data_IF_659078265466
#
_entry.id   IF_659078265466
#
_cell.length_a   1.000
_cell.length_b   1.000
_cell.length_c   1.000
_cell.angle_alpha   90.00
_cell.angle_beta   90.00
_cell.angle_gamma   90.00
#
_symmetry.space_group_name_H-M   'P 1'
#
loop_
_entity.id
_entity.type
_entity.pdbx_description
1 polymer ?
#
# COMPACT_ATOMS: atom_id res chain seq x y z
N UNK A 1 14.31 40.11 13.76
CA UNK A 1 14.07 38.93 12.88
C UNK A 1 14.56 37.90 12.45
N UNK A 2 13.99 36.45 12.86
CA UNK A 2 15.21 35.25 12.54
C UNK A 2 15.56 34.98 11.08
N UNK A 3 16.28 34.77 11.01
CA UNK A 3 16.64 34.15 9.14
C UNK A 3 16.07 32.88 9.26
N UNK A 4 15.13 33.02 8.56
CA UNK A 4 14.66 32.06 7.79
C UNK A 4 15.70 30.73 7.48
N UNK A 5 16.01 29.79 8.42
CA UNK A 5 16.66 28.34 8.40
C UNK A 5 16.60 27.52 7.09
N UNK A 6 17.65 28.05 5.84
CA UNK A 6 17.80 27.22 4.42
C UNK A 6 18.08 25.68 4.93
N UNK A 7 17.59 25.20 5.85
CA UNK A 7 17.69 23.80 5.98
C UNK A 7 16.29 22.81 6.90
N UNK A 8 16.44 21.52 5.93
CA UNK A 8 15.05 20.96 6.52
C UNK A 8 15.18 20.09 7.76
N UNK A 9 13.88 20.12 8.01
CA UNK A 9 13.43 19.47 9.65
C UNK A 9 14.28 18.28 9.86
N UNK A 10 15.07 18.84 11.11
CA UNK A 10 15.75 17.94 11.81
C UNK A 10 14.73 17.02 12.95
N UNK A 11 14.54 15.55 12.21
CA UNK A 11 13.96 14.27 12.65
C UNK A 11 14.11 14.11 14.06
N UNK A 12 15.56 14.29 14.37
CA UNK A 12 16.35 13.63 15.71
C UNK A 12 15.81 14.51 16.98
N UNK A 13 15.70 16.24 16.38
CA UNK A 13 15.19 16.94 17.62
C UNK A 13 13.52 16.36 17.63
N UNK A 14 12.88 16.41 16.44
CA UNK A 14 11.58 15.90 16.37
C UNK A 14 10.99 14.88 17.22
N UNK A 15 11.95 13.69 17.39
CA UNK A 15 11.32 12.68 18.15
C UNK A 15 11.76 12.89 19.40
N UNK A 16 12.83 13.78 19.43
CA UNK A 16 13.01 13.95 21.20
C UNK A 16 12.25 15.07 21.34
N UNK A 17 11.42 16.39 20.88
CA UNK A 17 10.19 16.40 21.43
C UNK A 17 8.96 15.74 21.11
N UNK A 18 8.96 14.82 20.55
CA UNK A 18 7.76 13.42 20.79
C UNK A 18 7.46 12.89 21.99
N UNK A 19 8.91 12.43 22.20
CA UNK A 19 9.51 11.55 23.66
C UNK A 19 9.32 12.28 24.80
N UNK A 20 10.10 13.81 24.83
CA UNK A 20 9.46 14.97 26.02
C UNK A 20 7.88 15.29 26.14
N UNK A 21 7.05 14.67 25.05
CA UNK A 21 5.34 14.97 24.99
C UNK A 21 5.24 13.91 26.01
N UNK A 22 5.63 12.80 25.77
CA UNK A 22 5.00 11.35 26.73
C UNK A 22 5.96 11.10 27.58
N UNK A 23 7.14 11.82 27.78
CA UNK A 23 7.98 11.06 29.16
C UNK A 23 8.69 12.29 29.19
N UNK A 24 8.82 13.51 29.85
CA UNK A 24 9.37 14.96 30.01
C UNK A 24 10.74 14.43 30.84
N UNK A 25 10.30 13.39 31.89
CA UNK A 25 11.21 13.36 33.23
C UNK A 25 12.55 12.45 32.25
N UNK A 26 12.42 12.03 31.32
CA UNK A 26 13.52 11.20 30.76
C UNK A 26 14.50 12.85 29.41
N UNK A 27 13.86 13.61 29.65
CA UNK A 27 15.00 14.71 29.16
C UNK A 27 15.83 15.65 29.54
N UNK A 28 16.91 15.49 29.09
CA UNK A 28 18.41 15.99 29.79
C UNK A 28 18.73 17.12 28.96
N UNK A 29 19.60 17.53 29.13
CA UNK A 29 20.58 18.31 28.66
C UNK A 29 22.02 17.81 28.21
N UNK A 30 22.77 18.43 27.07
CA UNK A 30 24.17 17.97 26.93
C UNK A 30 24.22 18.79 25.45
N UNK A 31 25.39 18.66 25.21
CA UNK A 31 26.22 19.47 24.63
C UNK A 31 26.10 19.28 22.92
N UNK A 32 26.49 20.11 21.57
CA UNK A 32 26.58 19.52 20.51
C UNK A 32 27.93 19.55 20.32
N UNK A 33 28.42 19.19 18.87
CA UNK A 33 29.73 19.29 18.62
C UNK A 33 30.42 20.52 18.45
N UNK A 34 29.72 21.79 18.42
CA UNK A 34 30.08 22.74 18.68
C UNK A 34 29.95 23.59 19.95
N UNK A 35 29.47 22.95 21.42
CA UNK A 35 29.53 23.20 22.54
C UNK A 35 28.07 24.10 23.12
N UNK A 36 27.33 23.94 22.30
CA UNK A 36 25.95 24.92 22.00
C UNK A 36 24.83 23.56 23.58
N UNK A 37 24.46 23.69 23.98
CA UNK A 37 23.56 23.28 24.60
C UNK A 37 22.24 22.29 24.10
N UNK A 38 22.04 21.31 24.05
CA UNK A 38 20.88 20.30 23.08
C UNK A 38 20.59 19.73 24.27
N UNK A 39 19.10 19.53 23.73
CA UNK A 39 18.17 18.34 24.35
C UNK A 39 18.67 16.98 24.36
N UNK A 40 18.27 15.74 24.97
CA UNK A 40 19.24 14.56 25.05
C UNK A 40 18.18 13.72 25.85
N UNK A 41 17.84 12.48 24.91
CA UNK A 41 16.87 11.49 26.16
C UNK A 41 17.96 10.82 27.09
N UNK A 42 17.65 10.73 28.07
CA UNK A 42 18.66 9.70 28.92
C UNK A 42 17.51 8.55 29.69
N UNK A 43 17.82 7.44 28.68
CA UNK A 43 17.55 6.25 28.55
C UNK A 43 17.85 5.40 29.98
N UNK A 44 18.21 5.59 30.41
CA UNK A 44 18.36 5.17 32.07
C UNK A 44 17.13 5.40 32.71
N UNK A 45 16.64 6.41 32.94
CA UNK A 45 15.46 7.17 33.30
C UNK A 45 13.95 6.41 33.20
N UNK A 46 14.39 6.42 31.21
CA UNK A 46 13.17 6.37 30.28
C UNK A 46 12.97 4.89 30.66
N UNK A 47 14.08 4.11 30.77
CA UNK A 47 14.45 2.43 31.43
C UNK A 47 13.33 2.36 32.46
N UNK A 48 13.75 3.39 33.54
CA UNK A 48 13.03 2.73 35.01
C UNK A 48 11.30 3.46 34.67
N UNK A 49 10.99 4.15 34.09
CA UNK A 49 9.63 4.69 33.88
C UNK A 49 8.96 3.82 32.94
N UNK A 50 9.46 2.05 32.09
CA UNK A 50 8.84 1.47 31.27
C UNK A 50 9.28 0.48 32.36
N UNK A 51 9.54 0.39 33.43
CA UNK A 51 10.15 -0.75 34.34
C UNK A 51 9.69 -2.21 33.57
N UNK A 52 9.35 -3.44 34.02
CA UNK A 52 9.68 -4.41 33.52
C UNK A 52 9.42 -4.84 32.30
N UNK A 53 8.55 -3.70 31.37
CA UNK A 53 8.37 -4.33 29.84
C UNK A 53 9.70 -4.11 29.25
N UNK A 54 10.79 -3.75 29.39
CA UNK A 54 11.79 -3.11 29.26
C UNK A 54 13.03 -4.69 28.47
N UNK A 55 13.48 -4.92 27.12
CA UNK A 55 13.89 -6.01 27.08
C UNK A 55 15.95 -5.98 27.56
N UNK A 56 16.23 -6.41 28.34
CA UNK A 56 17.29 -6.54 27.88
C UNK A 56 18.38 -7.86 28.11
N UNK A 57 18.75 -8.03 27.20
CA UNK A 57 19.51 -9.11 26.46
C UNK A 57 20.37 -9.11 24.91
N UNK A 58 20.56 -10.23 24.74
CA UNK A 58 21.52 -9.93 23.26
C UNK A 58 20.12 -10.81 22.18
N UNK A 59 19.04 -11.74 23.03
CA UNK A 59 18.13 -12.28 22.00
C UNK A 59 16.85 -11.22 22.44
N UNK A 60 16.63 -10.64 21.12
CA UNK A 60 15.52 -9.47 21.13
C UNK A 60 14.89 -9.86 19.46
N UNK A 61 13.90 -10.05 18.96
CA UNK A 61 13.02 -9.99 17.85
C UNK A 61 13.70 -8.84 17.12
N UNK A 62 14.21 -8.59 16.21
CA UNK A 62 15.06 -7.78 15.42
C UNK A 62 15.19 -8.49 13.86
N UNK A 63 14.59 -7.54 12.67
CA UNK A 63 15.43 -7.78 11.68
C UNK A 63 16.54 -6.84 11.30
N UNK A 64 17.19 -7.34 11.09
CA UNK A 64 18.67 -6.91 11.22
C UNK A 64 19.78 -7.09 9.67
N UNK A 65 20.11 -5.56 9.18
CA UNK A 65 21.16 -5.88 8.00
C UNK A 65 22.69 -5.12 8.15
N UNK A 66 23.27 -5.53 7.12
CA UNK A 66 24.37 -4.54 7.60
C UNK A 66 24.28 -3.15 6.72
N UNK A 67 24.09 -1.90 7.52
CA UNK A 67 24.01 -0.86 7.14
C UNK A 67 22.77 0.00 7.58
N UNK A 68 21.95 -0.72 8.82
CA UNK A 68 20.56 -0.58 9.11
C UNK A 68 20.63 0.57 10.30
N UNK A 69 21.89 0.47 10.81
CA UNK A 69 21.99 1.85 11.23
C UNK A 69 22.43 3.51 11.05
N UNK A 70 23.09 3.00 9.77
CA UNK A 70 23.41 4.20 9.04
C UNK A 70 22.60 4.76 8.11
N UNK A 71 21.60 3.94 7.67
CA UNK A 71 20.47 3.88 6.84
C UNK A 71 19.40 5.02 7.95
N UNK A 72 19.42 4.66 9.07
CA UNK A 72 18.54 5.40 10.14
C UNK A 72 19.40 6.92 10.38
N UNK A 73 20.41 7.20 10.75
CA UNK A 73 21.28 8.13 10.45
C UNK A 73 21.14 9.28 9.43
N UNK A 74 20.90 8.61 8.07
CA UNK A 74 20.84 9.33 7.02
C UNK A 74 19.98 10.18 6.58
N UNK A 75 18.42 8.90 7.13
CA UNK A 75 17.09 9.74 7.11
C UNK A 75 16.40 10.58 7.77
N UNK A 76 17.12 10.94 9.10
CA UNK A 76 17.08 11.90 10.26
C UNK A 76 18.25 13.16 9.83
N UNK A 77 19.12 12.63 8.73
CA UNK A 77 20.21 13.96 9.08
C UNK A 77 19.83 15.01 8.03
N UNK A 78 19.26 16.27 8.09
CA UNK A 78 18.79 17.56 7.96
C UNK A 78 19.90 17.96 6.11
N UNK A 79 18.93 18.40 5.64
CA UNK A 79 19.96 18.89 4.52
C UNK A 79 19.79 20.36 3.92
N UNK A 80 20.37 20.76 3.52
CA UNK A 80 20.49 22.52 3.23
C UNK A 80 20.08 22.58 1.92
N UNK A 81 19.28 21.98 1.14
CA UNK A 81 18.78 21.93 -0.30
C UNK A 81 17.16 22.75 -0.24
N UNK A 82 16.77 23.29 -1.51
CA UNK A 82 15.67 23.76 -1.85
C UNK A 82 15.11 23.58 -3.13
N UNK A 83 14.22 23.02 -3.32
CA UNK A 83 13.12 22.85 -3.98
C UNK A 83 13.38 24.21 -5.15
N UNK A 84 13.42 24.32 -6.99
CA UNK A 84 13.47 24.95 -7.29
C UNK A 84 12.23 25.57 -8.65
N UNK A 85 11.36 26.15 -8.53
CA UNK A 85 10.21 26.01 -9.78
C UNK A 85 10.99 26.40 -11.22
N UNK A 86 10.58 25.42 -12.14
CA UNK A 86 10.96 25.30 -13.04
C UNK A 86 9.54 25.66 -14.09
N UNK A 87 8.82 27.40 -13.60
CA UNK A 87 7.61 27.50 -14.54
C UNK A 87 7.44 27.35 -16.25
N UNK A 88 8.70 27.57 -16.73
CA UNK A 88 9.26 27.49 -18.22
C UNK A 88 8.90 25.78 -18.69
N UNK A 89 8.54 24.79 -18.23
CA UNK A 89 8.57 23.55 -18.22
C UNK A 89 6.90 23.15 -17.75
N UNK A 90 6.71 23.93 -16.53
CA UNK A 90 5.36 23.51 -15.98
C UNK A 90 3.80 24.06 -16.47
N UNK A 91 2.89 23.06 -16.62
CA UNK A 91 1.66 23.14 -17.48
C UNK A 91 0.88 24.00 -16.42
N UNK A 92 0.22 25.18 -16.79
CA UNK A 92 -1.16 25.74 -15.95
C UNK A 92 -0.18 26.10 -14.67
N UNK A 93 0.81 26.64 -14.86
CA UNK A 93 1.11 26.96 -13.01
C UNK A 93 0.64 27.88 -11.86
N UNK A 94 0.37 28.58 -12.19
CA UNK A 94 -0.40 29.60 -11.25
C UNK A 94 -2.17 28.30 -11.18
N UNK A 95 -2.51 27.62 -11.33
CA UNK A 95 -3.67 27.26 -10.75
C UNK A 95 -3.81 26.12 -10.56
N UNK A 96 -2.52 25.04 -11.08
CA UNK A 96 -2.43 23.71 -10.76
C UNK A 96 -1.50 23.21 -9.73
N UNK A 97 -2.50 22.42 -8.45
CA UNK A 97 -1.47 21.98 -7.04
C UNK A 97 -1.27 20.27 -7.40
N UNK A 98 -0.72 20.35 -8.21
CA UNK A 98 0.01 19.23 -8.81
C UNK A 98 1.33 19.51 -9.05
N UNK A 99 2.24 18.41 -8.66
CA UNK A 99 3.82 18.80 -8.42
C UNK A 99 4.47 17.70 -8.92
N UNK A 100 5.62 17.54 -9.84
CA UNK A 100 6.09 16.63 -10.44
C UNK A 100 7.64 17.47 -10.55
N UNK A 101 8.82 16.19 -9.29
CA UNK A 101 10.14 17.23 -8.66
C UNK A 101 10.78 15.86 -9.24
N UNK A 102 11.78 16.74 -9.96
CA UNK A 102 13.07 16.23 -10.35
C UNK A 102 14.23 16.00 -9.20
N UNK A 103 14.59 14.90 -8.61
CA UNK A 103 16.15 15.19 -8.15
C UNK A 103 15.97 13.73 -7.09
N UNK A 104 16.80 13.45 -6.18
CA UNK A 104 16.66 12.28 -5.46
C UNK A 104 15.88 11.76 -4.45
N UNK A 105 15.02 10.83 -4.17
CA UNK A 105 13.70 11.29 -3.87
C UNK A 105 13.72 10.90 -2.26
N UNK A 106 15.25 10.73 -1.98
CA UNK A 106 15.15 10.42 -0.77
C UNK A 106 15.89 11.85 0.18
N UNK A 107 15.95 13.39 -0.86
CA UNK A 107 16.26 14.15 -0.60
C UNK A 107 14.78 14.96 -0.28
N UNK A 108 14.65 14.82 -1.59
CA UNK A 108 12.89 15.25 -1.63
C UNK A 108 12.41 14.62 -0.76
N UNK A 109 12.17 13.35 -0.10
CA UNK A 109 11.34 13.23 1.14
C UNK A 109 11.90 14.08 2.32
N UNK A 110 12.92 14.65 2.54
CA UNK A 110 13.65 15.22 3.66
C UNK A 110 12.59 16.77 3.22
N UNK A 111 12.73 17.43 2.14
CA UNK A 111 11.82 18.81 2.25
C UNK A 111 10.81 18.94 1.77
N UNK A 112 10.20 17.43 1.79
CA UNK A 112 8.69 17.40 1.51
C UNK A 112 7.85 17.66 3.34
N UNK A 113 8.95 16.89 4.43
CA UNK A 113 8.61 17.08 5.87
C UNK A 113 8.45 18.03 6.37
N UNK A 114 8.41 19.45 5.54
CA UNK A 114 8.20 20.96 6.11
C UNK A 114 7.06 21.18 5.85
N UNK A 115 6.56 20.65 4.59
CA UNK A 115 5.22 21.37 4.17
C UNK A 115 4.38 20.22 4.19
N UNK A 116 4.38 18.96 4.01
CA UNK A 116 3.68 17.86 3.90
C UNK A 116 3.33 16.99 5.04
N UNK A 117 4.40 16.99 6.31
CA UNK A 117 3.60 16.23 7.36
C UNK A 117 1.97 15.77 7.36
N UNK A 118 1.52 14.58 7.49
CA UNK A 118 0.29 14.17 7.67
C UNK A 118 -0.53 14.41 7.16
N UNK A 119 -0.20 14.73 5.75
CA UNK A 119 -0.79 15.50 4.64
C UNK A 119 -1.16 14.65 3.26
N UNK A 120 -0.68 13.46 3.38
CA UNK A 120 -0.43 12.69 2.11
C UNK A 120 -1.68 11.33 2.59
N UNK A 121 -2.57 11.17 1.84
CA UNK A 121 -3.67 9.95 2.06
C UNK A 121 -3.25 8.50 1.57
N UNK A 122 -2.43 8.77 0.28
CA UNK A 122 -2.03 7.39 -0.30
C UNK A 122 -0.80 7.69 -1.02
N UNK A 123 -0.02 6.68 -0.49
CA UNK A 123 1.61 7.03 -1.25
C UNK A 123 1.29 5.12 -1.57
N UNK A 124 1.86 5.39 -3.38
CA UNK A 124 2.08 4.45 -4.46
C UNK A 124 3.76 4.25 -4.70
N UNK A 125 4.68 3.05 -4.18
CA UNK A 125 5.86 3.20 -5.00
C UNK A 125 5.87 1.98 -5.78
N UNK A 126 7.03 1.99 -6.56
CA UNK A 126 7.35 1.10 -7.56
C UNK A 126 9.13 0.81 -7.47
N UNK A 127 9.46 0.48 -5.99
CA UNK A 127 11.11 0.69 -6.13
C UNK A 127 11.75 -0.24 -7.10
N UNK A 128 13.27 -0.28 -7.06
CA UNK A 128 13.76 -1.57 -8.11
C UNK A 128 13.27 -2.67 -7.18
N UNK A 129 13.23 -3.68 -8.33
CA UNK A 129 13.06 -5.13 -6.92
C UNK A 129 13.96 -5.93 -7.24
N UNK A 130 15.39 -5.22 -7.21
CA UNK A 130 16.77 -5.90 -6.83
C UNK A 130 17.16 -7.37 -7.53
N UNK A 131 16.69 -7.37 -8.59
CA UNK A 131 16.80 -8.58 -9.54
C UNK A 131 18.11 -8.95 -10.24
N UNK A 132 18.93 -8.11 -9.48
CA UNK A 132 20.46 -8.08 -9.94
C UNK A 132 21.21 -7.83 -11.25
N UNK A 133 19.74 -6.75 -11.83
CA UNK A 133 20.21 -6.00 -13.24
C UNK A 133 19.52 -4.73 -12.59
N UNK A 134 18.85 -4.55 -11.57
CA UNK A 134 18.23 -3.01 -11.22
C UNK A 134 19.02 -2.17 -10.64
N UNK A 135 19.07 -0.94 -10.56
CA UNK A 135 19.92 0.16 -10.25
C UNK A 135 19.33 0.34 -9.30
N UNK A 136 20.14 0.60 -8.21
CA UNK A 136 19.58 0.92 -7.17
C UNK A 136 20.91 2.61 -6.46
N UNK A 137 20.02 3.67 -5.74
CA UNK A 137 20.34 4.97 -4.78
C UNK A 137 21.80 4.07 -4.69
N UNK A 138 22.63 5.47 -5.09
CA UNK A 138 23.93 5.38 -3.90
C UNK A 138 23.64 6.25 -2.96
N UNK A 139 23.22 5.88 -1.50
CA UNK A 139 23.04 6.62 -0.59
C UNK A 139 24.58 7.09 0.31
N UNK A 140 24.72 8.72 0.53
CA UNK A 140 25.49 8.58 1.58
C UNK A 140 26.41 7.61 2.60
N UNK A 141 25.61 6.88 2.95
CA UNK A 141 25.91 5.40 4.32
C UNK A 141 26.59 4.57 3.29
N UNK A 142 27.00 4.41 2.16
CA UNK A 142 27.82 3.59 1.27
C UNK A 142 28.97 4.22 0.64
N UNK A 143 29.09 5.38 1.13
CA UNK A 143 30.38 5.90 0.61
C UNK A 143 31.99 5.60 1.22
N UNK A 144 31.34 5.09 2.61
CA UNK A 144 32.80 4.09 3.68
C UNK A 144 33.47 3.25 2.30
N UNK A 145 32.28 2.41 1.27
CA UNK A 145 33.09 1.94 0.48
C UNK A 145 33.65 2.00 -0.88
N UNK A 146 33.25 3.28 -1.37
CA UNK A 146 33.79 4.18 -2.65
C UNK A 146 34.98 4.10 -2.60
N UNK A 147 36.00 4.15 -1.65
CA UNK A 147 37.18 3.79 -1.31
C UNK A 147 38.09 2.56 -2.04
N UNK A 148 37.31 1.63 -1.54
CA UNK A 148 37.20 0.28 -1.83
C UNK A 148 36.90 0.05 -2.95
N UNK A 149 36.03 0.30 -3.60
CA UNK A 149 35.18 0.32 -5.01
C UNK A 149 35.82 1.50 -6.17
N UNK A 150 36.47 2.23 -5.75
CA UNK A 150 37.22 3.18 -6.64
C UNK A 150 38.51 2.30 -7.02
N UNK A 151 39.06 1.48 -6.14
CA UNK A 151 40.42 0.61 -6.33
C UNK A 151 39.58 -0.60 -8.15
N UNK A 152 37.97 -0.88 -7.18
CA UNK A 152 38.11 -1.93 -8.19
C UNK A 152 37.35 -1.48 -9.90
N UNK A 153 37.39 0.04 -9.62
CA UNK A 153 37.18 0.77 -11.16
C UNK A 153 35.32 0.52 -11.49
N UNK A 154 34.50 0.50 -10.30
CA UNK A 154 33.03 0.33 -10.58
C UNK A 154 32.50 1.91 -10.63
N UNK A 155 32.99 2.95 -10.90
CA UNK A 155 32.65 4.22 -11.13
C UNK A 155 32.47 4.80 -12.50
N UNK A 156 31.45 4.85 -12.57
CA UNK A 156 30.72 5.79 -14.51
C UNK A 156 31.51 7.03 -13.99
N UNK A 157 32.41 7.90 -15.47
CA UNK A 157 33.24 9.19 -15.00
C UNK A 157 32.36 10.33 -14.46
N UNK A 158 31.11 9.94 -14.20
CA UNK A 158 29.87 11.16 -14.34
C UNK A 158 29.25 11.13 -13.01
N UNK A 159 29.71 10.42 -11.94
CA UNK A 159 29.07 10.80 -10.48
C UNK A 159 27.98 10.13 -10.58
N UNK A 160 27.20 9.28 -11.13
CA UNK A 160 26.00 8.95 -10.98
C UNK A 160 25.62 8.14 -10.15
N UNK A 161 24.18 9.00 -9.73
CA UNK A 161 23.97 8.38 -8.06
C UNK A 161 23.09 7.24 -7.03
N UNK A 162 23.48 5.92 -9.19
CA UNK A 162 22.64 5.01 -9.73
C UNK A 162 23.87 3.70 -9.86
N UNK A 163 23.74 3.08 -8.99
CA UNK A 163 24.95 1.62 -9.47
C UNK A 163 23.80 0.38 -9.25
N UNK A 164 24.30 -0.08 -10.25
CA UNK A 164 23.73 -1.88 -10.67
C UNK A 164 24.32 -2.92 -9.23
N UNK A 165 23.38 -3.18 -8.89
CA UNK A 165 23.33 -4.13 -7.08
C UNK A 165 22.99 -5.69 -8.58
N UNK A 166 24.58 -5.99 -8.28
CA UNK A 166 24.43 -7.29 -8.88
C UNK A 166 24.21 -8.27 -8.01
N UNK A 167 24.31 -9.50 -8.11
CA UNK A 167 24.24 -11.09 -7.65
C UNK A 167 25.73 -10.90 -6.77
N UNK A 168 26.94 -10.86 -7.16
CA UNK A 168 28.27 -10.63 -7.07
C UNK A 168 28.55 -9.67 -5.58
N UNK A 169 27.44 -8.86 -5.70
CA UNK A 169 27.58 -8.08 -4.52
C UNK A 169 27.55 -8.71 -2.79
N UNK A 170 28.52 -8.81 -2.38
CA UNK A 170 28.42 -9.73 -0.76
C UNK A 170 27.11 -8.43 -0.03
N UNK A 171 26.77 -7.32 -0.32
CA UNK A 171 25.60 -6.69 0.77
C UNK A 171 25.04 -6.33 0.07
N UNK A 172 24.31 -7.24 -1.91
CA UNK A 172 23.06 -7.48 -2.60
C UNK A 172 21.87 -7.09 -2.07
N UNK A 173 21.61 -7.79 -0.65
CA UNK A 173 20.27 -7.49 0.04
C UNK A 173 20.54 -6.17 0.69
N UNK A 174 21.64 -6.26 1.42
CA UNK A 174 21.56 -4.99 2.93
C UNK A 174 21.94 -4.18 2.16
N UNK A 175 22.05 -3.76 0.79
CA UNK A 175 22.06 -1.97 -0.09
C UNK A 175 20.96 -1.29 -0.22
N UNK A 176 19.88 -2.75 -1.07
CA UNK A 176 18.78 -2.60 -1.13
C UNK A 176 17.65 -2.06 0.26
N UNK A 177 18.00 -2.85 1.32
CA UNK A 177 17.26 -2.65 2.26
C UNK A 177 17.79 -1.73 3.05
N UNK A 178 18.54 -0.93 3.00
CA UNK A 178 18.88 0.73 3.21
C UNK A 178 18.51 1.45 2.17
N UNK A 179 18.56 1.18 1.22
CA UNK A 179 17.85 2.59 0.40
C UNK A 179 16.55 2.43 0.61
N UNK A 180 15.91 1.58 0.95
CA UNK A 180 14.27 1.30 1.34
C UNK A 180 14.27 1.98 2.49
N UNK A 181 14.67 1.37 2.99
CA UNK A 181 14.36 2.14 4.96
C UNK A 181 14.32 3.35 5.10
N UNK A 182 15.69 4.00 4.86
CA UNK A 182 15.66 5.11 4.70
C UNK A 182 14.22 6.17 4.12
N UNK A 183 14.07 5.61 2.89
CA UNK A 183 12.46 6.68 2.27
C UNK A 183 11.25 5.70 3.33
N UNK A 184 11.36 5.06 3.32
CA UNK A 184 10.05 5.01 3.82
C UNK A 184 9.93 4.91 5.45
N UNK A 185 11.00 5.22 6.30
CA UNK A 185 10.78 6.41 7.73
C UNK A 185 10.59 7.59 7.27
N UNK A 186 10.89 8.07 6.14
CA UNK A 186 10.41 9.37 5.33
C UNK A 186 8.83 9.92 5.28
N UNK A 187 8.61 8.69 4.31
CA UNK A 187 7.26 8.39 3.67
C UNK A 187 6.16 7.94 4.67
N UNK A 188 6.27 6.99 6.24
CA UNK A 188 5.79 7.85 6.98
C UNK A 188 5.53 8.26 7.60
N UNK A 189 6.30 9.62 7.59
CA UNK A 189 5.67 10.85 8.38
C UNK A 189 4.67 11.92 7.67
N UNK A 190 4.59 11.83 6.19
CA UNK A 190 4.38 12.47 5.56
C UNK A 190 2.67 11.79 5.06
N UNK A 191 2.04 10.83 5.65
CA UNK A 191 0.67 10.21 5.68
C UNK A 191 0.24 10.31 6.68
N UNK A 192 -1.10 10.62 6.31
CA UNK A 192 -2.21 10.86 7.18
C UNK A 192 -2.72 9.39 7.78
N UNK A 193 -3.41 9.82 9.26
CA UNK A 193 -3.27 9.14 10.58
C UNK A 193 -4.27 7.52 9.51
N UNK A 194 -5.35 8.50 8.78
CA UNK A 194 -5.90 7.43 8.05
C UNK A 194 -5.84 7.54 6.67
N UNK A 195 -4.27 6.83 6.15
CA UNK A 195 -3.40 7.24 4.55
C UNK A 195 -2.82 6.13 4.91
N UNK A 196 -2.22 5.15 4.00
CA UNK A 196 -2.12 3.85 3.63
C UNK A 196 -1.10 3.89 2.35
N UNK A 197 0.43 2.96 2.53
CA UNK A 197 1.27 3.37 1.23
C UNK A 197 0.78 1.71 0.62
N UNK A 198 1.23 2.12 -0.70
CA UNK A 198 1.06 0.51 -1.36
C UNK A 198 2.31 0.43 -2.15
N UNK A 199 3.16 -0.80 -2.30
CA UNK A 199 4.34 -0.89 -2.67
C UNK A 199 4.53 -2.41 -3.19
N UNK A 200 4.91 -1.78 -4.46
CA UNK A 200 4.83 -2.98 -5.85
C UNK A 200 6.29 -3.70 -5.27
N UNK A 201 6.22 -5.41 -5.46
CA UNK A 201 7.54 -5.37 -5.49
C UNK A 201 7.09 -7.01 -5.98
N UNK A 202 8.71 -7.41 -6.30
CA UNK A 202 8.24 -9.41 -6.87
C UNK A 202 8.30 -10.38 -5.81
N UNK A 203 8.96 -11.19 -5.99
CA UNK A 203 9.01 -12.57 -5.04
C UNK A 203 10.42 -12.51 -3.99
N UNK A 204 11.60 -11.78 -5.17
CA UNK A 204 13.15 -11.50 -3.97
C UNK A 204 13.03 -10.92 -2.98
N UNK A 205 12.69 -9.77 -3.08
CA UNK A 205 12.49 -9.18 -1.66
C UNK A 205 11.10 -8.62 -0.90
N UNK A 206 10.31 -9.52 -1.29
CA UNK A 206 9.02 -9.72 -0.47
C UNK A 206 9.30 -10.01 0.40
N UNK A 207 9.50 -10.50 0.92
CA UNK A 207 10.17 -11.49 3.03
C UNK A 207 11.22 -9.95 3.08
N UNK A 208 11.96 -9.78 3.38
CA UNK A 208 12.99 -7.82 3.86
C UNK A 208 12.05 -6.77 3.29
N UNK A 209 10.98 -6.63 2.37
CA UNK A 209 10.21 -5.37 2.87
C UNK A 209 9.44 -5.54 3.32
N UNK A 210 8.39 -6.75 3.18
CA UNK A 210 7.93 -7.00 4.47
C UNK A 210 8.03 -6.77 6.15
N UNK A 211 9.34 -7.55 6.67
CA UNK A 211 9.77 -7.29 7.84
C UNK A 211 10.45 -5.61 7.74
N UNK A 212 10.73 -4.95 6.91
CA UNK A 212 11.20 -3.49 6.94
C UNK A 212 9.46 -2.67 7.38
N UNK A 213 8.84 -3.02 6.57
CA UNK A 213 7.53 -2.26 6.69
C UNK A 213 6.91 -2.64 8.25
N UNK A 214 6.74 -4.14 8.36
CA UNK A 214 6.34 -4.53 9.89
C UNK A 214 7.19 -3.48 11.34
N UNK A 215 8.52 -3.02 11.10
CA UNK A 215 9.13 -2.73 12.11
C UNK A 215 8.73 -0.72 11.73
N UNK A 216 8.20 0.01 10.48
CA UNK A 216 7.93 1.14 10.38
C UNK A 216 6.95 1.71 10.78
N UNK A 217 5.99 0.70 9.71
CA UNK A 217 4.67 0.83 9.92
C UNK A 217 3.88 0.15 10.99
N UNK A 218 4.38 -0.76 11.89
CA UNK A 218 3.84 -1.73 12.99
C UNK A 218 3.04 -2.74 11.71
N UNK A 219 3.67 -4.09 12.42
CA UNK A 219 2.66 -5.14 12.33
C UNK A 219 1.50 -4.85 12.28
N UNK A 220 0.50 -4.84 13.01
CA UNK A 220 -0.49 -4.58 13.24
C UNK A 220 -1.61 -3.76 12.33
N UNK A 221 -0.57 -3.08 11.63
CA UNK A 221 -0.87 -1.83 10.19
C UNK A 221 -0.88 -2.18 9.49
N UNK A 222 -0.51 -3.58 8.81
CA UNK A 222 -0.37 -4.55 7.87
C UNK A 222 -2.16 -4.61 7.72
N UNK A 223 -2.35 -4.59 6.11
CA UNK A 223 -3.50 -4.08 5.78
C UNK A 223 -3.77 -5.92 4.43
N UNK A 224 -2.75 -6.49 3.61
CA UNK A 224 -2.86 -6.99 2.69
C UNK A 224 -1.52 -7.29 1.92
N UNK A 225 -1.60 -8.61 1.50
CA UNK A 225 -0.66 -8.30 -0.11
C UNK A 225 -1.70 -8.97 -0.97
N UNK A 226 -1.74 -7.90 -2.33
CA UNK A 226 -2.32 -8.11 -3.52
C UNK A 226 -1.63 -8.95 -4.83
N UNK A 227 -2.55 -9.71 -5.18
CA UNK A 227 -1.66 -10.66 -6.09
C UNK A 227 -2.01 -9.96 -7.61
N UNK A 228 -1.52 -9.02 -8.18
CA UNK A 228 -1.64 -8.39 -9.62
C UNK A 228 -0.84 -9.53 -10.68
N UNK A 229 -1.76 -9.98 -12.15
CA UNK A 229 -0.89 -10.41 -13.02
C UNK A 229 0.00 -10.20 -13.37
N UNK A 230 1.25 -10.37 -13.68
CA UNK A 230 2.16 -10.82 -14.78
C UNK A 230 2.07 -10.87 -15.96
N UNK A 231 2.46 -10.10 -17.01
CA UNK A 231 2.43 -10.81 -18.54
C UNK A 231 3.49 -11.86 -18.49
N UNK A 232 3.03 -13.14 -18.61
CA UNK A 232 3.95 -14.46 -18.96
C UNK A 232 3.83 -14.62 -20.50
N UNK A 233 5.20 -14.67 -20.48
CA UNK A 233 5.77 -15.57 -21.86
C UNK A 233 6.00 -16.49 -21.80
N UNK A 234 5.03 -17.13 -22.86
CA UNK A 234 4.76 -18.56 -23.24
C UNK A 234 6.33 -19.07 -23.50
N UNK A 235 6.59 -20.64 -22.33
CA UNK A 235 7.72 -21.07 -22.82
C UNK A 235 7.86 -21.67 -23.68
N UNK A 236 8.58 -21.67 -24.92
CA UNK A 236 8.70 -23.01 -26.19
C UNK A 236 8.58 -24.29 -25.31
N UNK A 237 7.66 -24.83 -25.94
CA UNK A 237 7.84 -26.68 -25.62
C UNK A 237 9.14 -27.14 -25.93
N UNK A 238 9.86 -26.85 -26.59
CA UNK A 238 10.95 -27.21 -26.63
C UNK A 238 11.84 -27.47 -25.29
N UNK A 239 11.78 -26.32 -24.40
CA UNK A 239 12.49 -26.29 -22.70
C UNK A 239 11.85 -27.60 -22.09
N UNK A 240 10.82 -27.95 -22.05
CA UNK A 240 10.28 -28.50 -21.42
C UNK A 240 10.30 -29.89 -21.32
N UNK A 241 10.92 -30.31 -22.31
CA UNK A 241 11.10 -31.93 -22.60
C UNK A 241 11.98 -32.62 -21.45
N UNK A 242 12.72 -31.85 -21.06
CA UNK A 242 14.01 -32.47 -20.07
C UNK A 242 13.45 -31.93 -18.46
N UNK A 243 12.43 -31.58 -18.10
CA UNK A 243 11.82 -31.20 -16.86
C UNK A 243 11.85 -29.59 -16.81
N UNK A 244 10.97 -28.70 -16.05
CA UNK A 244 11.57 -27.49 -15.84
C UNK A 244 12.22 -27.32 -14.54
N UNK A 245 13.46 -26.74 -14.39
CA UNK A 245 13.67 -25.92 -12.89
C UNK A 245 12.93 -25.29 -12.26
N UNK A 246 11.90 -24.46 -12.27
CA UNK A 246 11.18 -23.69 -11.98
C UNK A 246 9.89 -23.42 -12.67
N UNK A 247 8.95 -22.80 -12.05
CA UNK A 247 7.76 -22.33 -12.68
C UNK A 247 7.92 -20.69 -13.31
N UNK A 248 7.57 -20.28 -14.34
CA UNK A 248 7.18 -18.85 -14.86
C UNK A 248 6.62 -18.08 -13.64
N UNK A 249 7.17 -17.06 -13.39
CA UNK A 249 5.84 -16.08 -11.85
C UNK A 249 4.95 -15.36 -12.67
N UNK A 250 3.51 -15.74 -12.27
CA UNK A 250 2.64 -15.20 -13.35
C UNK A 250 2.06 -13.96 -12.38
N UNK A 251 2.65 -13.51 -11.46
CA UNK A 251 2.12 -12.31 -10.76
C UNK A 251 3.27 -11.39 -9.90
N UNK A 252 3.07 -10.70 -9.71
CA UNK A 252 3.91 -9.29 -8.86
C UNK A 252 2.58 -9.10 -7.45
N UNK A 253 3.66 -8.97 -6.47
CA UNK A 253 2.74 -8.64 -5.18
C UNK A 253 2.79 -7.06 -4.79
N UNK A 254 1.83 -6.63 -4.03
CA UNK A 254 1.17 -5.33 -4.11
C UNK A 254 1.34 -5.20 -1.91
N UNK A 255 2.24 -5.01 -1.01
CA UNK A 255 2.06 -4.46 -0.28
C UNK A 255 1.08 -3.49 0.51
N UNK A 256 0.66 -4.18 1.14
CA UNK A 256 -0.51 -2.39 1.49
C UNK A 256 -0.30 -2.41 3.53
N UNK A 257 0.40 -1.20 4.04
CA UNK A 257 0.51 -0.64 4.93
C UNK A 257 -0.66 0.37 5.60
N UNK A 258 -1.03 0.28 6.28
CA UNK A 258 -1.98 1.60 6.90
C UNK A 258 -0.79 2.22 7.70
N UNK A 259 -1.03 3.83 8.54
CA UNK A 259 -0.09 4.06 8.43
C UNK A 259 -0.77 4.09 10.51
N UNK A 260 -2.03 3.65 10.57
CA UNK A 260 -2.48 3.79 11.78
C UNK A 260 -3.64 2.84 11.66
N UNK A 261 -4.52 2.29 12.92
CA UNK A 261 -5.65 1.57 12.74
C UNK A 261 -6.80 2.24 11.92
N UNK A 262 -6.45 4.23 12.12
CA UNK A 262 -7.77 4.56 11.60
C UNK A 262 -8.28 4.79 9.87
N UNK A 263 -6.93 3.67 8.85
CA UNK A 263 -7.20 3.31 7.67
C UNK A 263 -8.24 1.90 7.63
N UNK A 264 -9.26 2.30 6.68
CA UNK A 264 -10.37 1.26 6.53
C UNK A 264 -9.91 1.36 4.58
N UNK A 265 -9.73 0.48 4.63
CA UNK A 265 -10.07 -0.07 2.43
C UNK A 265 -11.21 0.16 2.40
N UNK A 266 -11.48 0.66 1.41
CA UNK A 266 -12.91 1.14 0.50
C UNK A 266 -13.18 -0.41 -0.05
N UNK A 267 -14.46 -0.84 0.12
CA UNK A 267 -15.38 -2.27 -0.74
C UNK A 267 -15.18 -1.82 -2.07
N UNK A 268 -14.48 -2.86 -2.88
CA UNK A 268 -14.21 -2.20 -3.98
C UNK A 268 -15.08 -3.56 -4.88
N UNK A 269 -16.19 -3.62 -5.60
CA UNK A 269 -16.78 -4.39 -6.63
C UNK A 269 -16.36 -4.55 -8.03
N UNK A 270 -16.34 -6.02 -8.28
CA UNK A 270 -15.88 -6.09 -9.40
C UNK A 270 -17.36 -7.16 -9.89
N UNK A 271 -17.24 -7.42 -11.52
CA UNK A 271 -18.23 -7.85 -12.09
C UNK A 271 -17.85 -9.31 -11.85
N UNK A 272 -18.87 -10.43 -11.87
CA UNK A 272 -18.43 -11.50 -12.03
C UNK A 272 -18.76 -12.06 -13.52
N UNK A 273 -17.69 -13.35 -13.79
CA UNK A 273 -17.95 -13.83 -15.02
C UNK A 273 -19.19 -14.61 -15.06
N UNK A 274 -19.75 -14.76 -14.06
CA UNK A 274 -21.35 -16.09 -14.37
C UNK A 274 -21.92 -15.41 -13.73
N UNK A 275 -22.71 -13.74 -14.14
CA UNK A 275 -23.93 -13.42 -13.08
C UNK A 275 -24.96 -14.18 -13.20
N UNK A 276 -25.47 -14.83 -12.17
CA UNK A 276 -26.84 -15.03 -12.43
C UNK A 276 -27.62 -14.00 -12.34
N UNK A 277 -28.89 -14.08 -13.17
CA UNK A 277 -29.87 -12.98 -13.04
C UNK A 277 -31.44 -13.32 -12.46
N UNK A 278 -31.21 -14.59 -11.74
CA UNK A 278 -31.98 -15.38 -10.77
C UNK A 278 -31.25 -15.19 -8.87
N UNK A 279 -32.00 -15.00 -8.35
CA UNK A 279 -32.01 -14.97 -6.93
C UNK A 279 -31.87 -16.56 -6.84
N UNK A 280 -31.73 -17.05 -5.33
CA UNK A 280 -31.48 -18.39 -5.08
C UNK A 280 -31.55 -18.65 -3.76
N UNK A 281 -32.34 -19.77 -3.00
CA UNK A 281 -32.34 -20.48 -1.72
C UNK A 281 -31.25 -21.11 -1.21
N UNK A 282 -30.60 -20.60 -0.11
CA UNK A 282 -29.48 -21.16 0.78
C UNK A 282 -29.40 -21.25 1.90
N UNK A 283 -28.84 -22.17 2.30
CA UNK A 283 -29.42 -22.48 3.85
C UNK A 283 -28.86 -21.65 5.15
N UNK A 284 -29.95 -21.22 6.00
CA UNK A 284 -29.72 -19.81 6.83
C UNK A 284 -28.84 -20.21 8.02
N UNK A 285 -28.21 -22.11 8.47
CA UNK A 285 -27.89 -21.97 9.29
C UNK A 285 -25.99 -22.23 9.07
N UNK A 286 -25.25 -21.92 10.00
CA UNK A 286 -23.45 -22.19 10.12
C UNK A 286 -23.00 -22.90 10.94
N UNK A 287 -21.72 -23.69 11.28
CA UNK A 287 -21.43 -24.42 11.67
C UNK A 287 -20.64 -23.76 12.95
N UNK A 288 -20.45 -22.66 12.92
CA UNK A 288 -20.40 -21.73 14.01
C UNK A 288 -20.93 -22.09 15.30
N UNK A 289 -20.63 -21.70 16.30
CA UNK A 289 -21.42 -22.56 17.84
C UNK A 289 -21.74 -21.41 18.76
N UNK A 290 -22.34 -20.23 18.80
CA UNK A 290 -23.03 -19.10 19.53
C UNK A 290 -24.27 -19.37 19.94
N UNK A 291 -24.66 -20.36 21.12
CA UNK A 291 -25.86 -20.26 21.37
C UNK A 291 -27.00 -19.03 21.38
N UNK A 292 -26.55 -18.36 21.49
CA UNK A 292 -26.92 -16.81 22.00
C UNK A 292 -28.21 -16.81 20.54
N UNK A 293 -26.98 -17.32 19.54
CA UNK A 293 -28.17 -17.35 17.99
C UNK A 293 -28.85 -18.40 17.55
N UNK A 294 -29.38 -19.20 18.54
CA UNK A 294 -29.80 -20.51 18.43
C UNK A 294 -31.58 -20.05 19.07
N UNK A 295 -32.46 -19.11 18.16
CA UNK A 295 -34.01 -19.24 18.24
C UNK A 295 -34.71 -19.53 17.24
N UNK A 296 -35.68 -20.07 17.83
CA UNK A 296 -37.26 -20.39 16.79
C UNK A 296 -37.41 -19.27 15.82
N UNK A 297 -37.34 -20.40 14.28
CA UNK A 297 -37.98 -19.67 13.44
C UNK A 297 -38.73 -20.18 12.51
N UNK A 298 -40.13 -20.22 12.42
CA UNK A 298 -40.88 -20.90 12.01
C UNK A 298 -41.03 -22.66 12.66
N UNK A 299 -41.16 -22.27 14.05
CA UNK A 299 -41.23 -23.72 14.46
C UNK A 299 -39.78 -24.53 14.52
N UNK A 300 -38.57 -23.88 14.16
CA UNK A 300 -37.83 -24.76 14.56
C UNK A 300 -36.62 -23.71 15.19
N UNK A 301 -35.50 -24.60 16.18
CA UNK A 301 -34.76 -23.93 16.83
C UNK A 301 -33.35 -25.13 16.79
N UNK A 302 -32.49 -25.02 15.98
CA UNK A 302 -31.11 -25.52 15.72
C UNK A 302 -30.84 -26.17 16.94
N UNK A 303 -30.13 -27.28 17.64
CA UNK A 303 -29.66 -28.15 18.42
C UNK A 303 -27.79 -27.60 18.39
N UNK A 304 -27.56 -27.68 17.13
CA UNK A 304 -26.04 -27.35 17.31
C UNK A 304 -25.63 -26.03 16.02
N UNK A 305 -24.82 -25.95 15.90
CA UNK A 305 -24.66 -24.80 15.22
C UNK A 305 -25.11 -22.99 15.92
N UNK A 306 -25.45 -22.48 14.73
CA UNK A 306 -25.83 -21.29 14.98
C UNK A 306 -27.26 -20.36 14.00
N UNK A 307 -27.98 -20.09 13.62
CA UNK A 307 -28.35 -18.78 12.53
C UNK A 307 -27.41 -17.99 11.90
N UNK A 308 -27.57 -17.31 11.08
CA UNK A 308 -26.86 -16.26 10.52
C UNK A 308 -26.79 -14.95 11.14
N UNK A 309 -27.85 -14.14 11.58
CA UNK A 309 -28.72 -13.24 11.85
C UNK A 309 -29.11 -13.33 12.80
N UNK A 310 -28.99 -11.79 13.75
CA UNK A 310 -30.12 -11.66 14.87
C UNK A 310 -31.05 -12.67 14.81
N UNK A 311 -31.74 -12.60 15.91
CA UNK A 311 -33.21 -12.91 15.59
C UNK A 311 -33.76 -11.97 15.42
N UNK A 312 -34.00 -10.92 15.79
CA UNK A 312 -34.68 -9.36 15.67
C UNK A 312 -34.86 -9.26 13.75
N UNK A 313 -33.19 -9.81 13.46
CA UNK A 313 -33.24 -9.40 12.00
C UNK A 313 -34.23 -10.92 10.82
N UNK A 314 -33.88 -11.87 11.87
CA UNK A 314 -34.45 -12.89 11.22
C UNK A 314 -36.04 -12.95 11.16
N UNK A 315 -36.27 -12.26 12.13
CA UNK A 315 -38.47 -11.84 12.04
C UNK A 315 -38.48 -10.96 11.09
N UNK A 316 -37.81 -9.86 10.92
CA UNK A 316 -37.88 -9.02 9.71
C UNK A 316 -38.08 -10.04 8.52
N UNK A 317 -36.85 -10.58 8.35
CA UNK A 317 -36.81 -11.19 6.86
C UNK A 317 -37.54 -12.59 6.97
N UNK A 318 -38.45 -13.30 7.58
CA UNK A 318 -39.95 -13.84 7.97
C UNK A 318 -40.78 -12.85 7.47
N UNK A 319 -41.16 -12.20 7.84
CA UNK A 319 -42.48 -10.85 7.89
C UNK A 319 -42.28 -10.54 6.90
N UNK A 320 -41.18 -10.12 6.12
CA UNK A 320 -41.22 -9.61 4.70
C UNK A 320 -41.31 -10.64 3.63
N UNK A 321 -40.92 -12.02 3.53
CA UNK A 321 -41.72 -13.00 3.01
C UNK A 321 -42.80 -13.35 2.75
N UNK A 322 -43.33 -13.51 3.83
CA UNK A 322 -44.90 -13.90 4.20
C UNK A 322 -45.79 -12.81 3.30
N UNK A 323 -45.19 -11.60 3.68
CA UNK A 323 -45.87 -10.12 2.79
C UNK A 323 -45.62 -10.36 1.53
N UNK A 324 -44.38 -10.63 1.19
CA UNK A 324 -44.47 -11.31 -0.33
C UNK A 324 -45.78 -12.42 -0.65
N UNK A 325 -45.61 -13.59 -0.12
CA UNK A 325 -46.46 -14.69 -0.36
C UNK A 325 -48.05 -14.23 -0.28
N UNK A 326 -48.52 -13.55 0.48
CA UNK A 326 -49.52 -13.12 0.27
C UNK A 326 -50.67 -12.10 -0.29
N UNK A 327 -49.04 -11.13 -1.08
CA UNK A 327 -50.05 -9.87 -1.46
C UNK A 327 -49.47 -10.26 -2.87
N UNK A 328 -47.98 -10.50 -3.35
CA UNK A 328 -47.22 -10.95 -4.81
C UNK A 328 -47.27 -12.05 -5.45
N UNK A 329 -46.58 -13.33 -4.79
CA UNK A 329 -46.44 -14.25 -4.99
C UNK A 329 -47.83 -14.80 -6.50
N UNK A 330 -47.02 -15.14 -7.31
CA UNK A 330 -48.20 -15.18 -8.51
C UNK A 330 -48.49 -14.42 -9.25
N UNK A 331 -48.25 -13.22 -8.81
CA UNK A 331 -48.20 -11.76 -9.82
C UNK A 331 -46.99 -11.39 -10.58
N UNK A 332 -45.98 -11.48 -9.78
CA UNK A 332 -44.63 -10.98 -9.76
C UNK A 332 -43.53 -12.47 -9.13
N UNK A 333 -42.77 -11.93 -9.76
CA UNK A 333 -40.91 -12.76 -9.38
C UNK A 333 -40.87 -12.21 -7.56
N UNK A 334 -40.29 -13.14 -6.65
CA UNK A 334 -39.43 -12.47 -5.88
C UNK A 334 -38.17 -11.15 -6.25
N UNK A 335 -37.45 -11.95 -7.11
CA UNK A 335 -36.45 -10.85 -7.96
C UNK A 335 -37.62 -9.16 -8.45
N UNK A 336 -38.43 -9.35 -9.00
CA UNK A 336 -38.89 -8.09 -8.96
C UNK A 336 -39.70 -7.88 -7.90
N UNK A 337 -40.37 -8.03 -6.94
CA UNK A 337 -40.57 -7.70 -5.74
C UNK A 337 -39.42 -6.86 -5.46
N UNK A 338 -38.06 -7.65 -5.15
CA UNK A 338 -37.04 -7.10 -4.57
C UNK A 338 -36.08 -6.31 -5.07
N UNK A 339 -36.47 -5.50 -6.59
CA UNK A 339 -35.87 -4.64 -7.09
C UNK A 339 -37.17 -3.32 -7.28
N UNK A 340 -38.20 -3.35 -6.70
CA UNK A 340 -39.27 -2.55 -6.91
C UNK A 340 -39.32 -1.72 -5.32
N UNK A 341 -38.95 -2.97 -4.71
CA UNK A 341 -39.32 -2.89 -3.28
C UNK A 341 -37.99 -2.35 -2.51
N UNK A 342 -36.86 -2.60 -3.09
CA UNK A 342 -35.25 -2.62 -2.43
C UNK A 342 -35.21 -3.30 -1.10
N UNK A 343 -36.70 -4.60 -0.85
CA UNK A 343 -36.44 -5.40 0.42
C UNK A 343 -35.31 -6.70 -0.43
N UNK A 344 -34.77 -7.11 0.03
CA UNK A 344 -33.72 -8.35 -0.21
C UNK A 344 -33.40 -9.60 0.65
N UNK A 345 -33.94 -9.16 2.26
CA UNK A 345 -33.96 -10.22 2.91
C UNK A 345 -35.24 -10.86 3.20
N UNK A 346 -34.83 -11.86 2.88
CA UNK A 346 -36.60 -13.03 3.29
C UNK A 346 -35.75 -14.03 3.88
N UNK A 347 -36.37 -14.71 4.39
CA UNK A 347 -36.22 -16.29 4.85
C UNK A 347 -37.39 -17.26 4.69
N UNK A 348 -37.46 -18.36 4.48
CA UNK A 348 -38.49 -19.28 4.50
C UNK A 348 -38.14 -21.08 5.29
N UNK A 349 -39.13 -21.16 5.52
CA UNK A 349 -39.23 -22.85 5.97
C UNK A 349 -39.43 -23.55 4.85
N UNK A 350 -38.87 -24.88 4.19
CA UNK A 350 -39.31 -25.76 3.45
C UNK A 350 -39.92 -26.67 4.21
N UNK A 351 -41.56 -27.04 3.91
CA UNK A 351 -42.27 -28.11 4.61
C UNK A 351 -41.56 -29.46 5.03
N UNK A 352 -41.51 -29.77 6.00
CA UNK A 352 -41.03 -31.03 6.33
C UNK A 352 -39.51 -30.60 5.60
N UNK A 353 -38.97 -30.34 6.44
CA UNK A 353 -37.48 -29.81 5.78
C UNK A 353 -36.63 -30.59 7.49
N UNK A 354 -35.53 -31.50 7.37
CA UNK A 354 -35.37 -32.07 8.25
C UNK A 354 -33.87 -31.55 8.46
N UNK A 355 -32.94 -32.32 9.17
CA UNK A 355 -31.22 -32.23 9.20
C UNK A 355 -31.19 -30.88 10.10
N UNK A 356 -29.69 -30.28 10.61
CA UNK A 356 -29.49 -29.38 11.01
C UNK A 356 -29.69 -27.98 11.37
N UNK A 357 -30.27 -27.75 9.94
CA UNK A 357 -31.01 -26.35 9.75
C UNK A 357 -32.59 -26.28 9.74
N UNK A 358 -33.37 -27.39 9.89
CA UNK A 358 -34.17 -27.63 9.71
C UNK A 358 -35.51 -27.62 8.63
N UNK A 359 -35.20 -27.18 7.49
CA UNK A 359 -35.41 -26.72 6.36
C UNK A 359 -35.28 -24.95 6.10
N UNK A 360 -35.07 -24.56 7.48
CA UNK A 360 -34.94 -23.18 7.29
C UNK A 360 -33.63 -22.35 5.75
N UNK A 361 -34.16 -21.64 4.91
CA UNK A 361 -33.35 -20.66 4.35
C UNK A 361 -33.22 -19.34 4.14
N UNK A 362 -32.60 -19.00 3.63
CA UNK A 362 -32.57 -17.52 3.23
C UNK A 362 -32.65 -16.86 2.02
N UNK A 363 -33.08 -15.98 1.36
CA UNK A 363 -32.83 -15.67 -0.57
C UNK A 363 -31.78 -14.90 -0.56
N UNK A 364 -30.80 -15.52 -1.47
CA UNK A 364 -29.44 -14.33 -1.97
C UNK A 364 -30.40 -13.88 -3.35
N UNK A 365 -30.14 -12.33 -3.66
CA UNK A 365 -30.61 -11.92 -4.45
C UNK A 365 -29.19 -11.92 -5.53
N UNK A 366 -30.08 -11.89 -6.73
CA UNK A 366 -29.26 -12.03 -7.65
C UNK A 366 -28.22 -11.02 -8.01
N UNK A 367 -27.06 -10.93 -8.21
CA UNK A 367 -26.00 -9.99 -7.71
C UNK A 367 -25.17 -10.45 -9.15
N UNK A 368 -24.75 -9.11 -9.98
CA UNK A 368 -23.88 -9.13 -11.42
C UNK A 368 -22.31 -9.14 -10.62
N UNK A 369 -22.19 -8.26 -9.55
CA UNK A 369 -21.35 -8.24 -9.00
C UNK A 369 -20.43 -8.76 -7.68
N UNK A 370 -19.09 -8.81 -7.52
CA UNK A 370 -18.94 -9.55 -6.36
C UNK A 370 -17.43 -8.65 -5.24
N UNK A 371 -17.62 -8.54 -4.04
CA UNK A 371 -16.45 -8.08 -3.46
C UNK A 371 -15.33 -8.58 -3.52
N UNK A 372 -14.35 -7.51 -4.06
CA UNK A 372 -12.88 -7.40 -4.97
C UNK A 372 -12.21 -8.26 -3.36
N UNK A 373 -11.49 -9.42 -3.84
CA UNK A 373 -10.77 -9.98 -2.92
C UNK A 373 -8.79 -9.60 -2.94
N UNK A 374 -7.74 -9.91 -2.12
CA UNK A 374 -6.38 -9.60 -2.88
C UNK A 374 -6.36 -10.41 -4.31
N UNK A 375 -6.37 -11.16 -4.76
CA UNK A 375 -6.78 -11.58 -6.32
C UNK A 375 -6.93 -10.79 -7.22
N UNK A 376 -6.28 -10.04 -7.57
CA UNK A 376 -6.09 -9.22 -8.54
C UNK A 376 -5.29 -10.09 -10.44
N UNK A 377 -5.38 -11.08 -10.35
CA UNK A 377 -5.06 -11.43 -11.39
C UNK A 377 -6.09 -11.37 -12.55
N UNK A 378 -6.64 -10.70 -12.47
CA UNK A 378 -7.71 -9.88 -13.63
C UNK A 378 -7.23 -8.69 -14.12
N UNK A 379 -6.39 -8.01 -13.57
CA UNK A 379 -5.82 -7.27 -13.64
C UNK A 379 -4.07 -7.23 -13.83
N UNK A 380 -3.85 -6.42 -15.30
CA UNK A 380 -2.28 -6.88 -15.88
C UNK A 380 -1.41 -5.49 -14.95
N UNK A 381 -0.27 -6.05 -14.40
CA UNK A 381 0.76 -4.96 -13.83
C UNK A 381 1.17 -4.30 -14.69
N UNK A 382 1.83 -4.29 -15.93
CA UNK A 382 2.15 -3.92 -16.94
C UNK A 382 1.14 -3.66 -17.52
N UNK A 383 1.26 -2.23 -18.46
CA UNK A 383 0.05 -1.69 -19.42
C UNK A 383 0.24 -2.60 -21.05
N UNK A 384 -0.96 -2.97 -21.43
CA UNK A 384 -0.97 -4.00 -22.54
C UNK A 384 -1.37 -2.78 -23.81
N UNK A 385 -0.19 -2.27 -24.55
CA UNK A 385 -0.95 -1.28 -25.65
C UNK A 385 -0.71 -0.07 -24.81
N UNK A 386 -0.08 0.58 -26.03
CA UNK A 386 0.40 1.97 -25.89
C UNK A 386 -0.83 3.21 -25.82
N UNK A 387 -1.26 3.10 -24.75
CA UNK A 387 -2.58 4.09 -24.59
C UNK A 387 -1.93 5.93 -24.63
N UNK A 388 -0.59 6.10 -24.06
CA UNK A 388 0.13 6.95 -24.40
C UNK A 388 1.42 6.52 -25.26
N UNK A 389 1.95 7.09 -26.40
CA UNK A 389 3.12 7.00 -27.10
C UNK A 389 4.30 7.27 -26.61
N UNK A 390 4.69 7.10 -25.19
CA UNK A 390 5.78 7.03 -24.45
C UNK A 390 6.85 5.97 -24.67
N UNK A 391 7.98 6.37 -24.60
CA UNK A 391 9.05 5.49 -25.22
C UNK A 391 10.00 5.20 -23.27
N UNK A 392 9.06 4.51 -22.82
CA UNK A 392 9.07 4.29 -21.24
C UNK A 392 9.21 2.58 -20.97
N UNK A 393 10.32 1.96 -20.67
CA UNK A 393 9.83 0.08 -20.65
C UNK A 393 8.87 0.18 -19.59
N UNK A 394 8.37 -1.18 -19.95
CA UNK A 394 7.14 -1.62 -18.98
C UNK A 394 6.71 -0.75 -17.88
N UNK A 395 5.96 0.06 -18.71
CA UNK A 395 4.75 0.91 -17.50
C UNK A 395 3.84 0.25 -16.75
N UNK A 396 3.87 0.56 -15.56
CA UNK A 396 2.38 0.03 -14.53
C UNK A 396 1.18 0.67 -15.44
N UNK A 397 0.06 -0.38 -15.15
CA UNK A 397 -0.96 -0.66 -15.52
C UNK A 397 -1.88 0.86 -15.06
N UNK A 398 -2.46 1.81 -15.84
CA UNK A 398 -3.38 2.71 -15.17
C UNK A 398 -4.27 2.40 -14.74
N UNK A 399 -5.35 0.92 -15.03
CA UNK A 399 -6.24 0.59 -14.20
C UNK A 399 -6.06 -0.02 -13.18
N UNK A 400 -4.46 -1.02 -12.80
CA UNK A 400 -4.23 -1.10 -11.03
C UNK A 400 -3.73 0.15 -10.10
N UNK A 401 -3.36 0.94 -10.55
CA UNK A 401 -2.99 2.16 -10.03
C UNK A 401 -4.55 3.03 -10.04
N UNK A 402 -5.90 3.03 -10.62
CA UNK A 402 -7.05 3.73 -10.62
C UNK A 402 -7.77 2.58 -9.68
N UNK A 403 -7.48 1.49 -9.14
CA UNK A 403 -8.15 0.54 -8.25
C UNK A 403 -7.42 0.53 -6.94
N UNK A 404 -6.13 0.85 -6.79
CA UNK A 404 -5.56 0.94 -5.52
C UNK A 404 -5.79 2.71 -4.98
N UNK A 405 -5.90 3.65 -5.97
CA UNK A 405 -6.71 5.26 -5.20
C UNK A 405 -8.15 4.81 -4.73
N UNK A 406 -9.05 3.54 -5.66
CA UNK A 406 -10.45 3.67 -4.69
C UNK A 406 -9.93 3.19 -3.71
N UNK A 407 -8.80 1.95 -3.65
CA UNK A 407 -9.15 0.99 -2.25
C UNK A 407 -8.42 1.33 -1.31
N UNK A 408 -7.76 3.05 -1.40
CA UNK A 408 -7.26 4.15 -0.36
C UNK A 408 -8.43 4.80 -0.06
N UNK A 409 -9.83 4.78 -0.71
CA UNK A 409 -10.49 6.02 -0.32
C UNK A 409 -10.29 7.04 -0.45
N UNK A 410 -9.14 7.30 -1.50
CA UNK A 410 -8.93 8.54 -1.86
C UNK A 410 -9.74 9.71 -2.26
N UNK A 411 -10.60 10.55 -1.47
CA UNK A 411 -11.86 11.68 -2.02
C UNK A 411 -11.00 12.84 -2.39
N UNK A 412 -12.43 13.76 -2.90
CA UNK A 412 -11.70 14.98 -3.36
C UNK A 412 -10.55 15.84 -2.42
N UNK A 413 -9.80 16.05 -2.96
CA UNK A 413 -8.69 17.21 -2.33
C UNK A 413 -7.90 16.51 -1.70
N UNK A 414 -7.79 14.99 -1.40
CA UNK A 414 -6.72 14.17 -1.14
C UNK A 414 -4.86 13.90 -2.01
N UNK A 415 -4.04 14.14 -0.99
CA UNK A 415 -2.48 14.09 -1.68
C UNK A 415 -2.36 12.46 -2.10
N UNK A 416 -2.02 12.29 -3.25
CA UNK A 416 -1.46 11.21 -3.75
C UNK A 416 0.82 11.16 -3.98
N UNK A 417 0.63 10.64 -3.29
CA UNK A 417 2.55 10.30 -3.61
C UNK A 417 3.01 9.56 -4.21
N UNK A 418 4.07 9.21 -5.19
CA UNK A 418 4.74 8.48 -5.65
C UNK A 418 5.73 9.50 -5.82
N UNK A 419 7.09 8.02 -4.91
CA UNK A 419 8.47 8.91 -5.11
C UNK A 419 9.63 7.61 -5.99
N UNK A 420 9.00 7.03 -6.59
CA UNK A 420 9.36 5.74 -7.77
C UNK A 420 9.04 6.34 -9.06
N UNK A 421 8.53 7.21 -9.47
CA UNK A 421 7.43 7.90 -10.68
C UNK A 421 7.46 7.19 -11.49
N UNK A 422 8.62 7.04 -12.36
CA UNK A 422 8.81 6.36 -13.47
C UNK A 422 8.02 6.82 -14.62
N UNK A 423 6.91 6.18 -15.20
CA UNK A 423 6.22 6.72 -16.35
C UNK A 423 5.25 8.29 -15.76
N UNK A 424 5.26 8.39 -14.78
CA UNK A 424 4.16 9.05 -13.95
C UNK A 424 2.90 8.23 -14.15
N UNK A 425 2.63 7.04 -14.13
CA UNK A 425 1.18 6.05 -14.19
C UNK A 425 0.22 7.00 -13.22
N UNK A 426 0.53 6.73 -11.75
CA UNK A 426 0.13 6.87 -10.93
C UNK A 426 -0.70 8.51 -11.45
N UNK A 427 0.32 8.94 -11.76
CA UNK A 427 -0.53 11.02 -11.97
C UNK A 427 -1.47 10.86 -12.64
N UNK A 428 -1.49 9.77 -14.10
CA UNK A 428 -2.46 9.51 -15.28
C UNK A 428 -3.72 9.03 -14.81
N UNK A 429 -3.49 8.15 -14.05
CA UNK A 429 -4.51 7.45 -13.08
C UNK A 429 -5.47 8.31 -12.03
N UNK A 430 -4.89 9.36 -11.19
CA UNK A 430 -5.01 10.07 -10.38
C UNK A 430 -6.30 11.18 -11.46
N UNK A 431 -5.70 11.98 -12.29
CA UNK A 431 -5.77 12.26 -13.64
C UNK A 431 -7.51 12.25 -14.06
N UNK A 432 -6.86 10.81 -14.43
CA UNK A 432 -7.95 10.08 -14.81
C UNK A 432 -9.53 9.98 -14.40
N UNK A 433 -9.20 9.47 -13.01
CA UNK A 433 -10.40 9.35 -11.92
C UNK A 433 -11.02 10.72 -11.77
N UNK A 434 -10.12 11.64 -11.55
CA UNK A 434 -10.72 13.10 -11.25
C UNK A 434 -11.84 13.73 -12.76
N UNK A 435 -11.35 12.91 -14.07
CA UNK A 435 -12.33 13.37 -14.86
C UNK A 435 -13.60 12.48 -14.92
N UNK A 436 -13.41 11.35 -14.76
CA UNK A 436 -14.49 10.36 -14.56
C UNK A 436 -15.19 10.95 -13.57
N UNK A 437 -15.21 11.50 -12.15
CA UNK A 437 -16.15 11.95 -11.48
C UNK A 437 -15.94 13.02 -10.64
N UNK A 438 -15.22 14.23 -11.60
CA UNK A 438 -15.28 15.64 -10.79
C UNK A 438 -14.67 15.66 -9.79
N UNK A 439 -13.75 14.72 -9.69
CA UNK A 439 -13.05 15.02 -8.46
C UNK A 439 -11.86 15.91 -8.65
N UNK A 440 -11.00 16.48 -7.23
CA UNK A 440 -9.85 17.17 -7.03
C UNK A 440 -8.70 16.65 -6.77
N UNK A 441 -8.37 15.32 -6.80
CA UNK A 441 -7.49 14.84 -6.17
C UNK A 441 -6.33 15.48 -6.83
N UNK A 442 -4.92 15.82 -6.11
CA UNK A 442 -3.96 15.78 -6.06
C UNK A 442 -2.72 14.51 -6.08
N UNK A 443 -1.52 15.44 -7.03
CA UNK A 443 -0.67 14.22 -6.52
C UNK A 443 0.92 15.00 -6.49
N UNK A 444 1.51 14.22 -5.99
CA UNK A 444 3.46 14.91 -6.00
C UNK A 444 3.65 13.03 -6.82
N UNK A 445 4.71 13.72 -7.80
CA UNK A 445 5.65 12.56 -8.56
C UNK A 445 6.94 12.79 -8.40
N UNK A 446 7.85 12.17 -7.84
CA UNK A 446 9.23 12.40 -7.91
C UNK A 446 9.80 11.52 -8.32
N UNK A 447 10.81 12.02 -9.59
CA UNK A 447 11.83 11.39 -10.15
C UNK A 447 13.54 11.21 -10.51
N UNK A 448 14.18 10.82 -10.19
CA UNK A 448 15.52 11.04 -10.52
C UNK A 448 15.55 11.31 -12.26
N UNK A 449 15.86 12.39 -12.25
CA UNK A 449 16.98 12.80 -13.76
C UNK A 449 18.02 11.87 -14.42
N UNK A 450 17.64 11.45 -15.07
CA UNK A 450 18.38 10.25 -15.96
C UNK A 450 19.09 11.07 -17.26
N UNK A 451 20.23 10.73 -17.86
CA UNK A 451 20.62 11.15 -19.04
C UNK A 451 20.18 9.63 -19.81
N UNK A 452 19.12 10.56 -20.85
CA UNK A 452 18.51 9.06 -21.76
C UNK A 452 20.32 8.75 -22.52
N UNK A 453 20.23 7.48 -22.80
CA UNK A 453 21.42 7.17 -23.73
C UNK A 453 20.67 7.96 -25.24
N UNK A 454 21.90 8.28 -25.90
CA UNK A 454 21.57 9.01 -27.47
C UNK A 454 21.06 7.97 -28.54
N UNK A 455 21.02 6.60 -28.05
CA UNK A 455 20.51 5.72 -28.87
C UNK A 455 19.39 5.36 -28.65
N UNK A 456 19.01 5.77 -27.57
CA UNK A 456 17.29 5.60 -26.88
C UNK A 456 16.27 5.87 -27.60
N UNK A 457 14.65 5.09 -27.64
CA UNK A 457 14.10 5.19 -28.30
C UNK A 457 13.93 6.78 -27.19
N UNK A 458 13.84 7.03 -26.15
CA UNK A 458 13.50 8.08 -25.04
C UNK A 458 14.69 8.95 -25.69
N UNK A 459 15.47 8.94 -26.04
CA UNK A 459 16.56 10.36 -26.55
C UNK A 459 15.95 10.99 -27.91
N UNK A 460 15.86 10.01 -28.81
CA UNK A 460 15.41 10.30 -30.16
C UNK A 460 13.81 10.78 -29.91
N UNK A 461 13.24 10.54 -28.84
CA UNK A 461 11.33 11.22 -28.91
C UNK A 461 11.40 13.06 -28.41
N UNK A 462 12.50 13.31 -28.08
CA UNK A 462 13.05 14.34 -27.05
C UNK A 462 12.98 14.63 -25.89
#
# INVERSE_FOLDING_TARGET
>A
MDKMRMESLNMTSENINKIETMFPNCITETKDENGNPKKAVNFDILRQMLSEDVVDGDEAYEFTWVGKKAAIVEANKPIRKTLRPCKEESVDWDKTENLYIEGDNLEVLKLLQESYLNKVKMIYIDPPYNTGNDFIYADDFMRSQEEENAQMGMYDEDENRLFKNTDTNGRFHSDWCSMIYSRLLLARNLLKDDGAICISIDGGELTSLKEICNEIFGASNYRNTILARRRIKSLNSQFANNGLYSLNVGFEYILVYAKSPAFLMKAIRMKKENASTKGRWDVFWSNADRPTMRYDILGFTPETGQWRNSEERAKVAVANYQKYQQEYEGKISLEEYAEKTGITDFIRRIPNGTGKNGGVQHWVAPSDTMLRTSNWTDIEVSQIGKEIDLPFDNPKSKQLMMELVKLCDCAAGDLILDFFSGSATTAHAVMQLNAEDGGNRKYIMVQLPEACDEKSEAYKAG
#
